data_IF_824466457830
#
_entry.id   IF_824466457830
#
_cell.length_a   1.000
_cell.length_b   1.000
_cell.length_c   1.000
_cell.angle_alpha   90.00
_cell.angle_beta   90.00
_cell.angle_gamma   90.00
#
_symmetry.space_group_name_H-M   'P 1'
#
loop_
_entity.id
_entity.type
_entity.pdbx_description
1 polymer ?
#
# COMPACT_ATOMS: atom_id res chain seq x y z
N UNK A 1 -1.56 13.35 11.92
CA UNK A 1 -0.56 12.57 10.72
C UNK A 1 -1.70 10.85 10.74
N UNK A 2 -1.52 10.60 9.59
CA UNK A 2 -2.52 9.51 8.95
C UNK A 2 -1.03 8.89 9.19
N UNK A 3 -0.91 7.74 10.23
CA UNK A 3 0.09 6.94 10.52
C UNK A 3 0.18 5.39 9.65
N UNK A 4 0.99 5.88 8.64
CA UNK A 4 0.87 4.41 7.68
C UNK A 4 1.84 3.52 8.17
N UNK A 5 1.92 1.96 8.05
CA UNK A 5 2.91 1.23 8.10
C UNK A 5 4.05 0.99 7.36
N UNK A 6 3.42 1.35 5.78
CA UNK A 6 4.46 1.73 4.66
C UNK A 6 5.80 3.05 4.74
N UNK A 7 5.26 3.97 5.22
CA UNK A 7 6.16 4.90 5.81
C UNK A 7 6.92 4.75 6.96
N UNK A 8 6.47 4.29 8.23
CA UNK A 8 6.94 3.49 9.28
C UNK A 8 8.33 2.74 8.59
N UNK A 9 7.90 1.96 7.63
CA UNK A 9 8.81 0.81 7.70
C UNK A 9 10.20 1.58 6.47
N UNK A 10 9.86 2.10 5.64
CA UNK A 10 10.68 3.20 4.89
C UNK A 10 10.94 3.63 5.66
N UNK A 11 11.05 4.14 6.21
CA UNK A 11 11.67 4.96 7.59
C UNK A 11 12.84 4.68 8.26
N UNK A 12 13.26 3.43 8.40
CA UNK A 12 14.18 2.36 8.89
C UNK A 12 15.20 2.41 7.19
N UNK A 13 14.95 2.44 6.03
CA UNK A 13 15.40 2.14 4.82
C UNK A 13 16.53 3.53 4.08
N UNK A 14 16.88 3.97 4.60
CA UNK A 14 17.33 5.05 4.47
C UNK A 14 18.08 5.88 2.72
N UNK A 15 18.87 4.46 2.72
CA UNK A 15 19.27 4.08 1.20
C UNK A 15 17.85 4.45 0.20
N UNK A 16 16.82 4.33 0.30
CA UNK A 16 16.04 4.48 -0.72
C UNK A 16 14.92 5.93 -0.58
N UNK A 17 15.43 5.96 -1.61
CA UNK A 17 15.19 7.51 -2.22
C UNK A 17 14.17 8.21 -3.36
N UNK A 18 13.80 9.45 -2.46
CA UNK A 18 12.37 9.42 -3.61
C UNK A 18 11.07 9.54 -3.03
N UNK A 19 9.83 9.60 -4.27
CA UNK A 19 8.35 9.03 -3.72
C UNK A 19 8.54 8.09 -2.54
N UNK A 20 7.21 7.54 -1.98
CA UNK A 20 6.86 6.52 -1.38
C UNK A 20 7.02 5.24 -2.13
N UNK A 21 6.12 5.45 -3.33
CA UNK A 21 6.06 4.83 -4.98
C UNK A 21 7.58 3.85 -4.98
N UNK A 22 8.84 5.30 -5.05
CA UNK A 22 10.07 4.89 -5.82
C UNK A 22 10.58 4.12 -4.62
N UNK A 23 11.02 4.41 -3.67
CA UNK A 23 10.85 3.55 -2.42
C UNK A 23 10.67 2.40 -2.22
N UNK A 24 9.37 2.06 -2.51
CA UNK A 24 9.04 -0.01 -2.49
C UNK A 24 9.81 -0.05 -3.71
N UNK A 25 9.23 0.36 -5.00
CA UNK A 25 9.84 0.24 -6.15
C UNK A 25 11.38 -0.86 -6.17
N UNK A 26 11.95 0.28 -5.40
CA UNK A 26 13.45 0.02 -4.91
C UNK A 26 13.55 -1.21 -3.83
N UNK A 27 12.67 -1.19 -3.27
CA UNK A 27 13.27 -1.69 -1.89
C UNK A 27 12.34 -3.59 -2.06
N UNK A 28 11.68 -3.64 -3.30
CA UNK A 28 10.86 -4.98 -3.39
C UNK A 28 11.84 -5.93 -4.68
N UNK A 29 12.11 -7.17 -4.19
CA UNK A 29 12.35 -8.04 -5.19
C UNK A 29 11.52 -8.78 -5.96
N UNK A 30 10.29 -9.23 -5.50
CA UNK A 30 9.00 -10.12 -6.06
C UNK A 30 8.77 -9.19 -7.09
N UNK A 31 8.78 -9.76 -8.38
CA UNK A 31 8.01 -9.40 -9.11
C UNK A 31 6.88 -8.96 -9.26
N UNK A 32 5.93 -10.01 -8.52
CA UNK A 32 4.34 -9.56 -8.57
C UNK A 32 3.97 -8.54 -7.40
N UNK A 33 4.92 -8.85 -6.47
CA UNK A 33 4.69 -7.37 -5.28
C UNK A 33 4.98 -6.05 -5.98
N UNK A 34 5.88 -5.90 -6.53
CA UNK A 34 5.89 -5.12 -7.82
C UNK A 34 4.90 -4.60 -8.07
N UNK A 35 4.54 -5.45 -9.52
CA UNK A 35 2.47 -5.41 -9.79
C UNK A 35 1.83 -4.63 -8.96
N UNK A 36 1.63 -5.25 -7.30
CA UNK A 36 1.15 -4.78 -6.65
C UNK A 36 1.32 -3.10 -5.97
N UNK A 37 2.58 -3.11 -6.32
CA UNK A 37 2.66 -1.88 -5.53
C UNK A 37 2.28 -0.63 -6.29
N UNK A 38 2.43 -0.91 -8.13
CA UNK A 38 2.33 -0.39 -9.19
C UNK A 38 0.44 -0.04 -9.34
N UNK A 39 -0.26 -0.40 -8.94
CA UNK A 39 -1.71 -0.59 -8.85
C UNK A 39 -2.13 0.28 -7.42
N UNK A 40 -1.39 -0.01 -6.32
CA UNK A 40 -1.48 0.66 -5.38
C UNK A 40 -1.03 2.12 -4.80
N UNK A 41 0.31 2.37 -5.78
CA UNK A 41 0.69 3.63 -5.76
C UNK A 41 1.11 4.11 -7.40
N UNK A 42 -0.12 5.14 -7.94
CA UNK A 42 -0.10 5.22 -9.24
C UNK A 42 1.19 6.49 -8.90
N UNK A 43 1.43 6.72 -10.58
CA UNK A 43 2.40 7.32 -10.41
C UNK A 43 2.23 9.16 -10.86
N UNK A 44 2.83 9.73 -10.39
CA UNK A 44 2.16 11.19 -10.30
C UNK A 44 0.55 11.41 -9.05
N UNK A 45 0.70 10.53 -8.74
CA UNK A 45 -0.75 10.68 -7.60
C UNK A 45 0.25 11.56 -6.25
N UNK A 46 -1.07 12.81 -5.70
CA UNK A 46 -0.87 13.76 -5.06
C UNK A 46 -1.81 13.88 -3.43
N UNK A 47 -2.59 12.80 -3.35
CA UNK A 47 -3.14 12.83 -2.07
C UNK A 47 -2.07 11.71 -1.10
N UNK A 48 -1.87 12.55 -0.25
CA UNK A 48 -1.37 11.99 1.03
C UNK A 48 0.67 11.18 0.33
N UNK A 49 0.49 9.97 1.10
CA UNK A 49 1.70 9.69 0.29
C UNK A 49 1.32 9.06 -1.34
N UNK A 50 0.18 9.19 -1.44
CA UNK A 50 0.49 8.40 -3.49
C UNK A 50 -0.32 7.15 -3.47
N UNK A 51 -0.15 6.32 -2.28
CA UNK A 51 -1.10 4.91 -2.24
C UNK A 51 -2.61 4.75 -1.92
N UNK A 52 -3.28 3.94 -2.56
CA UNK A 52 -4.92 3.70 -2.35
C UNK A 52 -5.38 4.05 -1.09
N UNK A 53 -4.63 3.43 0.32
CA UNK A 53 -4.94 3.70 1.33
C UNK A 53 -5.20 5.45 1.37
N UNK A 54 -4.57 6.02 1.46
CA UNK A 54 -4.43 7.49 1.83
C UNK A 54 -5.90 7.90 0.68
N UNK A 55 -5.94 7.47 -0.30
CA UNK A 55 -7.38 8.43 -1.08
C UNK A 55 -8.51 7.56 -0.70
N UNK A 56 -8.17 6.47 -0.07
CA UNK A 56 -9.77 5.73 0.97
C UNK A 56 -9.98 7.18 2.20
N UNK A 57 -8.86 6.82 2.91
CA UNK A 57 -9.18 8.23 4.03
C UNK A 57 -9.95 9.23 3.37
N UNK A 58 -9.74 10.26 2.59
CA UNK A 58 -9.58 11.62 1.67
C UNK A 58 -10.80 11.02 1.14
N UNK A 59 -11.36 9.85 0.59
CA UNK A 59 -12.99 10.06 0.13
C UNK A 59 -13.55 9.74 1.25
N UNK A 60 -13.17 8.75 2.67
CA UNK A 60 -14.17 8.87 3.80
C UNK A 60 -14.42 10.70 4.07
N UNK A 61 -13.45 10.90 4.76
CA UNK A 61 -13.21 12.05 5.29
C UNK A 61 -14.20 13.42 4.54
N UNK A 62 -14.06 13.11 3.16
CA UNK A 62 -14.74 14.26 1.90
C UNK A 62 -16.19 13.77 1.73
N UNK A 63 -16.79 12.73 2.58
CA UNK A 63 -17.86 12.20 2.40
C UNK A 63 -18.22 11.66 1.22
N UNK A 64 -17.36 11.80 0.59
CA UNK A 64 -17.36 11.53 -1.70
C UNK A 64 -17.69 9.88 -1.48
N UNK A 65 -17.76 9.85 -3.03
CA UNK A 65 -18.73 8.67 -3.16
C UNK A 65 -16.98 8.04 -3.35
N UNK A 66 -17.52 6.25 -3.02
CA UNK A 66 -16.12 5.53 -2.26
C UNK A 66 -15.77 4.84 -4.11
N UNK A 67 -15.37 5.99 -4.68
CA UNK A 67 -14.85 5.14 -6.00
C UNK A 67 -13.73 3.94 -6.06
N UNK A 68 -12.75 4.02 -4.90
CA UNK A 68 -11.40 3.11 -4.63
C UNK A 68 -11.47 2.23 -3.64
N UNK A 69 -13.20 1.59 -2.86
CA UNK A 69 -13.33 1.03 -2.23
C UNK A 69 -13.46 -0.27 -2.85
N UNK A 70 -13.80 -0.66 -3.68
CA UNK A 70 -13.92 -1.79 -4.58
C UNK A 70 -12.53 -2.31 -4.75
N UNK A 71 -11.51 -1.53 -5.59
CA UNK A 71 -10.35 -2.13 -6.18
C UNK A 71 -9.36 -2.26 -4.55
N UNK A 72 -9.56 -1.78 -3.73
CA UNK A 72 -8.67 -1.70 -2.54
C UNK A 72 -9.52 -3.19 -1.63
N UNK A 73 -9.96 -3.36 -1.63
CA UNK A 73 -10.86 -4.96 -1.27
C UNK A 73 -10.05 -5.71 -2.30
N UNK A 74 -10.27 -6.09 -3.36
CA UNK A 74 -9.73 -6.98 -4.45
C UNK A 74 -7.91 -7.13 -4.38
N UNK A 75 -7.74 -5.59 -4.16
CA UNK A 75 -6.18 -5.81 -3.74
C UNK A 75 -5.68 -6.72 -1.92
N UNK A 76 -6.40 -5.92 -1.58
CA UNK A 76 -5.96 -6.57 0.02
C UNK A 76 -6.15 -8.05 0.03
N UNK A 77 -7.46 -8.76 -0.83
CA UNK A 77 -7.57 -10.08 -1.07
C UNK A 77 -6.67 -10.91 -1.71
N UNK A 78 -5.95 -10.08 -2.53
CA UNK A 78 -4.56 -10.78 -3.49
C UNK A 78 -3.68 -11.06 -2.91
N UNK A 79 -3.60 -9.64 -1.97
CA UNK A 79 -2.19 -9.44 -1.64
C UNK A 79 -2.00 -10.88 -0.06
N UNK A 80 -3.22 -11.04 0.26
CA UNK A 80 -3.32 -11.91 1.28
C UNK A 80 -2.83 -13.59 0.82
N UNK A 81 -3.61 -13.46 -0.23
CA UNK A 81 -2.88 -14.79 -1.41
C UNK A 81 -1.64 -15.02 -1.67
N UNK A 82 -0.79 -13.84 -1.93
CA UNK A 82 0.29 -13.73 -2.17
C UNK A 82 1.14 -14.19 -0.58
N UNK A 83 1.24 -13.44 0.31
CA UNK A 83 1.45 -14.16 1.35
C UNK A 83 1.36 -15.31 2.00
N UNK A 84 0.36 -16.09 1.30
CA UNK A 84 0.31 -17.55 2.21
C UNK A 84 1.04 -18.51 0.58
N UNK A 85 1.53 -17.76 -0.39
CA UNK A 85 2.20 -18.76 -1.53
C UNK A 85 3.37 -19.34 -0.66
N UNK A 86 4.43 -18.30 -0.03
CA UNK A 86 5.39 -18.72 0.96
C UNK A 86 6.39 -18.41 -0.42
N UNK A 87 6.54 -17.40 -1.35
CA UNK A 87 7.25 -17.40 -2.38
C UNK A 87 8.41 -15.88 -1.82
N UNK A 88 7.56 -15.35 -1.10
CA UNK A 88 8.53 -14.38 -1.02
C UNK A 88 9.61 -14.14 0.31
N UNK A 89 10.51 -13.37 -0.21
CA UNK A 89 11.88 -12.74 0.92
C UNK A 89 11.17 -12.51 2.27
N UNK A 90 12.46 -12.58 3.11
CA UNK A 90 11.41 -11.64 4.47
C UNK A 90 11.63 -10.41 3.89
N UNK A 91 12.19 -9.83 3.36
CA UNK A 91 11.86 -8.26 3.12
C UNK A 91 10.26 -7.66 2.46
N UNK A 92 9.92 -8.62 1.23
CA UNK A 92 8.98 -8.52 0.29
C UNK A 92 7.91 -8.89 1.81
N UNK A 93 8.41 -9.76 2.23
CA UNK A 93 7.05 -10.21 3.42
C UNK A 93 7.04 -8.79 4.41
N UNK A 94 7.93 -8.11 4.87
CA UNK A 94 7.68 -7.07 5.40
C UNK A 94 7.21 -5.90 4.60
N UNK A 95 7.41 -5.93 3.60
CA UNK A 95 6.48 -4.60 2.36
C UNK A 95 5.34 -5.16 2.06
N UNK A 96 4.82 -6.34 1.91
CA UNK A 96 3.63 -6.81 1.73
C UNK A 96 2.37 -6.62 2.87
N UNK A 97 2.71 -6.98 4.25
CA UNK A 97 2.73 -6.99 5.70
C UNK A 97 1.91 -5.09 5.67
N UNK A 98 3.36 -4.44 5.68
CA UNK A 98 3.12 -3.18 5.57
C UNK A 98 1.70 -2.42 4.93
N UNK A 99 1.74 -2.99 3.57
CA UNK A 99 0.46 -2.58 2.54
C UNK A 99 -0.62 -3.03 2.71
N UNK A 100 -0.97 -4.26 2.93
CA UNK A 100 -2.04 -5.04 3.52
C UNK A 100 -2.64 -4.32 5.09
N UNK A 101 -2.09 -4.31 5.87
CA UNK A 101 -2.06 -3.69 7.32
C UNK A 101 -2.99 -2.10 7.03
N UNK A 102 -2.07 -1.33 6.28
CA UNK A 102 -2.56 -0.11 5.67
C UNK A 102 -3.98 0.23 4.91
N UNK A 103 -4.10 -0.85 3.94
CA UNK A 103 -5.64 -1.15 3.47
C UNK A 103 -6.67 -1.38 4.15
N UNK A 104 -6.09 -2.88 4.99
CA UNK A 104 -7.17 -3.02 5.95
C UNK A 104 -7.86 -2.17 7.07
N UNK A 105 -6.58 -1.33 7.58
CA UNK A 105 -7.21 -0.01 8.32
C UNK A 105 -7.91 0.65 8.12
N UNK A 106 -8.12 1.05 6.80
CA UNK A 106 -8.88 2.23 6.43
C UNK A 106 -10.22 1.54 5.25
N UNK A 107 -9.87 0.07 5.12
CA UNK A 107 -10.87 -0.36 4.59
C UNK A 107 -12.02 -0.56 5.71
N UNK A 108 -11.48 -0.58 7.07
CA UNK A 108 -12.53 -0.27 8.09
C UNK A 108 -13.64 0.79 8.40
N UNK A 109 -12.59 1.98 7.76
CA UNK A 109 -13.77 3.27 7.45
C UNK A 109 -15.07 3.10 6.90
N UNK A 110 -15.34 1.93 6.45
CA UNK A 110 -16.31 1.97 4.81
C UNK A 110 -16.99 0.97 5.85
N UNK A 111 -16.93 0.33 7.11
CA UNK A 111 -17.73 -0.97 7.81
C UNK A 111 -19.02 -0.38 8.49
#
# INVERSE_FOLDING_TARGET
MHNCNVNKLLDKMPEFTGSTREKLLSAVQSVDLRGFINELYRPGAKVGDGGTAAILTKEFLDSAFPTHLQKAQDQLRVLNKLAKSGKLSLNDLDILDALADDLEKELRLFK
#
